data_IF_326506073511
#
_entry.id   IF_326506073511
#
_cell.length_a   1.000
_cell.length_b   1.000
_cell.length_c   1.000
_cell.angle_alpha   90.00
_cell.angle_beta   90.00
_cell.angle_gamma   90.00
#
_symmetry.space_group_name_H-M   'P 1'
#
loop_
_entity.id
_entity.type
_entity.pdbx_description
1 polymer ?
#
# COMPACT_ATOMS: atom_id res chain seq x y z
N UNK A 1 -65.51 61.26 24.21
CA UNK A 1 -64.69 60.18 23.55
C UNK A 1 -63.82 59.14 24.46
N UNK A 2 -63.83 58.05 24.57
CA UNK A 2 -63.48 57.43 25.42
C UNK A 2 -62.44 56.41 24.49
N UNK A 3 -60.88 56.38 24.98
CA UNK A 3 -60.50 54.95 24.45
C UNK A 3 -60.30 53.72 24.86
N UNK A 4 -60.67 53.22 24.38
CA UNK A 4 -61.08 51.24 24.70
C UNK A 4 -59.34 50.70 24.89
N UNK A 5 -59.39 50.38 26.47
CA UNK A 5 -57.95 49.72 26.20
C UNK A 5 -58.23 48.42 26.29
N UNK A 6 -57.48 47.91 25.54
CA UNK A 6 -57.24 46.00 25.18
C UNK A 6 -56.21 45.70 26.10
N UNK A 7 -57.20 44.87 26.28
CA UNK A 7 -56.30 43.50 27.49
C UNK A 7 -55.23 42.78 26.45
N UNK A 8 -53.79 43.10 26.62
CA UNK A 8 -53.02 41.94 26.26
C UNK A 8 -52.76 41.28 27.20
N UNK A 9 -53.11 39.43 26.74
CA UNK A 9 -53.01 38.35 27.33
C UNK A 9 -51.30 38.02 26.99
N UNK A 10 -50.57 37.60 27.55
CA UNK A 10 -49.25 37.41 27.95
C UNK A 10 -49.20 35.90 27.83
N UNK A 11 -49.35 35.22 26.48
CA UNK A 11 -49.51 33.74 26.28
C UNK A 11 -47.72 33.54 26.65
N UNK A 12 -47.31 33.03 27.73
CA UNK A 12 -45.72 32.82 28.01
C UNK A 12 -45.78 30.79 27.26
N UNK A 13 -45.27 30.93 25.84
CA UNK A 13 -45.08 29.68 25.00
C UNK A 13 -43.71 29.37 25.85
N UNK A 14 -43.47 28.61 26.56
CA UNK A 14 -42.76 27.95 27.00
C UNK A 14 -41.66 27.48 25.67
N UNK A 15 -40.62 27.99 24.82
CA UNK A 15 -40.23 26.98 23.98
C UNK A 15 -39.09 26.58 24.46
N UNK A 16 -39.57 24.66 24.32
CA UNK A 16 -38.72 23.23 24.60
C UNK A 16 -37.97 23.54 23.42
N UNK A 17 -36.75 24.10 23.74
CA UNK A 17 -35.66 23.48 22.78
C UNK A 17 -34.98 22.47 23.12
N UNK A 18 -36.17 21.42 22.11
CA UNK A 18 -35.70 20.01 21.58
C UNK A 18 -33.91 20.71 20.89
N UNK A 19 -33.32 19.78 21.09
CA UNK A 19 -31.72 20.06 20.87
C UNK A 19 -31.85 18.71 20.10
N UNK A 20 -31.93 18.76 18.94
CA UNK A 20 -32.35 17.40 17.90
C UNK A 20 -30.27 17.63 17.82
N UNK A 21 -29.86 16.44 18.12
CA UNK A 21 -28.56 16.00 17.44
C UNK A 21 -28.84 15.42 16.37
N UNK A 22 -29.42 16.16 15.34
CA UNK A 22 -28.87 15.89 13.92
C UNK A 22 -27.10 15.08 14.18
N UNK A 23 -27.00 14.07 14.51
CA UNK A 23 -25.97 13.04 14.50
C UNK A 23 -25.80 12.88 12.40
N UNK A 24 -25.50 14.21 12.45
CA UNK A 24 -24.98 13.63 10.85
C UNK A 24 -23.86 12.62 10.74
N UNK A 25 -24.71 11.10 10.70
CA UNK A 25 -24.15 9.81 10.33
C UNK A 25 -23.83 10.50 9.16
N UNK A 26 -22.73 10.73 8.58
CA UNK A 26 -22.17 9.95 7.36
C UNK A 26 -22.36 8.94 7.10
N UNK A 27 -23.31 8.86 5.72
CA UNK A 27 -22.78 7.33 5.51
C UNK A 27 -21.82 7.08 4.56
N UNK A 28 -20.51 7.21 5.43
CA UNK A 28 -19.10 6.81 5.20
C UNK A 28 -19.75 5.07 4.87
N UNK A 29 -20.12 4.83 3.06
CA UNK A 29 -20.34 3.69 3.16
C UNK A 29 -19.16 2.78 3.85
N UNK A 30 -19.71 2.54 4.81
CA UNK A 30 -18.32 1.34 5.56
C UNK A 30 -18.42 0.30 4.19
N UNK A 31 -17.44 0.33 3.97
CA UNK A 31 -16.90 -0.92 2.65
C UNK A 31 -17.26 -2.48 4.10
N UNK A 32 -17.84 -2.76 3.55
CA UNK A 32 -18.40 -3.95 4.40
C UNK A 32 -17.09 -5.07 4.47
N UNK A 33 -16.21 -4.61 5.83
CA UNK A 33 -15.06 -5.35 6.04
C UNK A 33 -15.92 -6.89 5.97
N UNK A 34 -15.79 -7.34 5.30
CA UNK A 34 -15.51 -9.00 5.27
C UNK A 34 -14.39 -9.56 6.29
N UNK A 35 -14.85 -9.43 6.95
CA UNK A 35 -14.24 -10.25 7.90
C UNK A 35 -14.53 -11.59 8.06
N UNK A 36 -15.26 -12.27 6.95
CA UNK A 36 -14.92 -13.74 6.48
C UNK A 36 -13.61 -14.32 6.61
N UNK A 37 -13.15 -14.42 7.50
CA UNK A 37 -11.79 -15.04 7.79
C UNK A 37 -12.07 -16.85 6.62
N UNK A 38 -11.67 -16.69 5.83
CA UNK A 38 -11.78 -17.85 4.88
C UNK A 38 -10.56 -18.79 5.50
N UNK A 39 -10.91 -19.33 6.67
CA UNK A 39 -10.11 -20.51 7.28
C UNK A 39 -10.49 -21.49 6.92
N UNK A 40 -10.38 -21.97 5.57
CA UNK A 40 -10.12 -23.09 4.73
C UNK A 40 -8.74 -23.01 4.58
N UNK A 41 -8.47 -23.84 5.16
CA UNK A 41 -7.12 -25.22 4.90
C UNK A 41 -6.46 -25.10 3.47
N UNK A 42 -6.00 -24.16 3.33
CA UNK A 42 -4.50 -24.13 2.65
C UNK A 42 -3.36 -24.97 3.37
N UNK A 43 -3.45 -26.19 3.01
CA UNK A 43 -2.39 -26.47 3.10
C UNK A 43 -0.94 -25.78 3.03
N UNK A 44 -0.69 -25.72 4.19
CA UNK A 44 0.85 -24.93 4.35
C UNK A 44 1.82 -26.02 3.96
N UNK A 45 2.30 -26.09 2.71
CA UNK A 45 3.72 -26.50 2.45
C UNK A 45 4.61 -25.16 2.93
N UNK A 46 4.89 -25.99 4.05
CA UNK A 46 6.52 -25.36 4.58
C UNK A 46 7.39 -25.29 3.44
N UNK A 47 7.32 -24.34 2.72
CA UNK A 47 8.88 -24.67 1.97
C UNK A 47 9.35 -23.95 2.86
N UNK A 48 10.38 -24.28 3.30
CA UNK A 48 11.26 -24.16 4.28
C UNK A 48 12.16 -23.22 3.11
N UNK A 49 11.94 -22.18 2.80
CA UNK A 49 12.50 -21.03 1.78
C UNK A 49 13.49 -20.28 2.98
N UNK A 50 14.49 -20.95 3.62
CA UNK A 50 15.47 -20.76 3.94
C UNK A 50 16.69 -21.17 2.59
N UNK A 51 16.01 -19.68 1.87
CA UNK A 51 17.07 -19.56 0.88
C UNK A 51 18.28 -19.17 1.02
N UNK A 52 20.01 -19.86 1.29
CA UNK A 52 20.81 -19.81 1.49
C UNK A 52 20.80 -18.43 0.68
N UNK A 53 21.71 -17.39 2.07
CA UNK A 53 21.99 -16.15 1.59
C UNK A 53 23.66 -16.45 0.20
N UNK A 54 22.50 -16.23 -0.74
CA UNK A 54 23.16 -16.67 -2.61
C UNK A 54 24.00 -14.99 -2.63
N UNK A 55 25.80 -15.46 -2.91
CA UNK A 55 26.38 -14.86 -3.05
C UNK A 55 25.52 -13.91 -4.26
N UNK A 56 25.06 -14.50 -4.89
CA UNK A 56 24.33 -13.76 -6.03
C UNK A 56 23.52 -12.04 -5.40
N UNK A 57 23.28 -12.25 -4.36
CA UNK A 57 22.54 -10.82 -4.01
C UNK A 57 23.23 -9.98 -3.24
N UNK A 58 24.21 -9.89 -2.98
CA UNK A 58 25.51 -9.10 -2.72
C UNK A 58 26.01 -8.05 -4.05
N UNK A 59 25.85 -7.17 -3.98
CA UNK A 59 25.65 -6.22 -4.95
C UNK A 59 27.43 -5.45 -4.11
N UNK A 60 27.27 -4.67 -2.60
CA UNK A 60 28.32 -4.26 -2.79
C UNK A 60 28.23 -3.70 -1.13
N UNK A 61 29.95 -3.89 -0.28
CA UNK A 61 29.53 -3.72 1.47
C UNK A 61 29.68 -1.66 1.17
N UNK A 62 28.28 -1.38 1.40
CA UNK A 62 28.04 0.77 1.25
C UNK A 62 27.10 0.48 2.06
N UNK A 63 26.46 1.60 2.87
CA UNK A 63 25.47 2.13 3.17
C UNK A 63 24.21 2.17 1.86
N UNK A 64 22.86 1.87 2.18
CA UNK A 64 22.31 1.96 1.53
C UNK A 64 22.22 3.28 0.88
N UNK A 65 21.97 2.84 -0.61
CA UNK A 65 21.92 4.09 -1.90
C UNK A 65 20.08 4.62 -2.09
N UNK A 66 20.11 6.02 -1.54
CA UNK A 66 18.69 6.39 -2.31
C UNK A 66 18.33 6.28 -3.92
N UNK A 67 17.50 6.16 -3.93
CA UNK A 67 17.08 5.96 -5.28
C UNK A 67 15.55 7.07 -6.22
N UNK A 68 15.67 6.93 -6.76
CA UNK A 68 15.36 8.18 -7.67
C UNK A 68 13.54 7.56 -7.19
N UNK A 69 12.86 8.72 -6.93
CA UNK A 69 11.25 8.56 -6.67
C UNK A 69 10.25 7.65 -7.32
N UNK A 70 9.96 6.50 -7.00
CA UNK A 70 8.34 6.07 -7.69
C UNK A 70 7.05 5.93 -6.87
N UNK A 71 6.23 6.37 -7.91
CA UNK A 71 4.94 7.25 -7.31
C UNK A 71 4.01 5.82 -7.47
N UNK A 72 3.23 5.65 -6.13
CA UNK A 72 2.18 5.10 -5.88
C UNK A 72 0.39 5.61 -5.95
N UNK A 73 -0.58 5.16 -6.31
CA UNK A 73 -1.73 5.44 -5.65
C UNK A 73 -2.36 4.85 -4.31
N UNK A 74 -3.34 5.76 -3.82
CA UNK A 74 -4.27 4.93 -2.83
C UNK A 74 -5.16 4.94 -3.39
N UNK A 75 -6.57 4.02 -3.21
CA UNK A 75 -7.80 4.52 -3.60
C UNK A 75 -8.38 4.84 -2.17
N UNK A 76 -9.81 5.63 -2.41
CA UNK A 76 -10.72 6.10 -1.32
C UNK A 76 -11.94 6.15 -2.31
N UNK A 77 -12.56 5.56 -1.83
CA UNK A 77 -13.78 5.26 -2.80
C UNK A 77 -13.72 4.70 -3.97
N UNK A 78 -14.45 5.40 -5.37
CA UNK A 78 -14.49 5.51 -6.10
C UNK A 78 -13.18 5.82 -7.26
N UNK A 79 -12.43 6.86 -6.12
CA UNK A 79 -11.25 7.54 -7.03
C UNK A 79 -9.74 6.93 -6.28
N UNK A 80 -8.66 7.26 -7.00
CA UNK A 80 -7.70 7.45 -6.69
C UNK A 80 -6.95 8.87 -6.62
N UNK A 81 -5.72 8.73 -5.41
CA UNK A 81 -4.76 9.58 -5.31
C UNK A 81 -3.56 9.34 -5.28
N UNK A 82 -2.44 10.09 -5.38
CA UNK A 82 -1.27 10.14 -5.29
C UNK A 82 -1.09 9.20 -3.61
N UNK A 83 0.12 8.60 -3.22
CA UNK A 83 0.21 8.08 -1.98
C UNK A 83 1.40 8.87 -2.05
N UNK A 84 1.81 9.07 -0.63
CA UNK A 84 3.33 9.53 -0.12
C UNK A 84 4.52 8.60 -0.16
N UNK A 85 5.21 8.82 -1.13
CA UNK A 85 6.71 8.32 -0.49
C UNK A 85 7.35 8.85 0.05
N UNK A 86 8.19 8.41 0.91
CA UNK A 86 8.62 9.56 1.83
C UNK A 86 10.13 8.92 1.31
N UNK A 87 10.92 7.86 1.33
CA UNK A 87 11.76 7.20 0.77
C UNK A 87 11.88 5.72 0.05
N UNK A 88 12.93 6.11 -0.76
CA UNK A 88 13.24 4.55 -1.78
C UNK A 88 14.43 4.03 -1.40
N UNK A 89 14.92 3.45 -0.74
CA UNK A 89 16.88 3.19 -0.48
C UNK A 89 16.98 1.83 -1.15
N UNK A 90 18.06 1.36 -1.94
CA UNK A 90 18.75 0.29 -2.36
C UNK A 90 19.73 -0.06 -1.38
N UNK A 91 19.51 -1.57 -0.44
CA UNK A 91 20.39 -2.06 0.42
C UNK A 91 21.24 -3.09 -0.23
N UNK A 92 22.49 -2.49 -0.72
CA UNK A 92 23.12 -3.21 -1.79
C UNK A 92 23.81 -4.35 -1.38
N UNK A 93 24.02 -4.92 0.52
CA UNK A 93 24.48 -6.13 0.90
C UNK A 93 23.11 -7.32 0.77
N UNK A 94 22.23 -6.93 0.26
CA UNK A 94 21.09 -8.24 0.16
C UNK A 94 20.33 -7.65 -1.04
N UNK A 95 20.72 -6.60 -2.07
CA UNK A 95 20.15 -6.11 -3.43
C UNK A 95 18.89 -6.11 -2.89
N UNK A 96 18.41 -6.23 -2.05
CA UNK A 96 16.71 -5.38 -1.80
C UNK A 96 16.63 -3.60 -2.15
N UNK A 97 15.78 -3.23 -2.35
CA UNK A 97 14.53 -2.19 -2.19
C UNK A 97 14.24 -2.23 -1.13
N UNK A 98 14.07 -1.22 -0.50
CA UNK A 98 12.74 -0.09 0.55
C UNK A 98 12.14 0.71 0.59
N UNK A 99 10.99 0.73 0.44
CA UNK A 99 10.33 1.82 0.13
C UNK A 99 9.44 2.41 1.81
N UNK A 100 9.56 3.42 1.85
CA UNK A 100 8.56 4.33 2.80
C UNK A 100 7.79 4.90 2.31
N UNK A 101 6.57 4.97 2.66
CA UNK A 101 5.33 5.59 2.36
C UNK A 101 4.45 5.62 4.33
N UNK A 102 3.45 6.79 3.85
CA UNK A 102 2.61 6.88 4.75
C UNK A 102 1.12 6.02 4.55
N UNK A 103 0.84 5.70 5.46
CA UNK A 103 -0.81 5.13 5.32
C UNK A 103 -1.63 5.35 6.86
N UNK A 104 -1.90 6.21 6.64
CA UNK A 104 -3.07 7.06 7.57
C UNK A 104 -1.77 7.61 8.76
N UNK A 105 -1.60 7.87 9.74
CA UNK A 105 -0.90 8.19 10.99
C UNK A 105 0.61 7.39 10.44
N UNK A 106 0.40 6.39 10.20
CA UNK A 106 1.69 5.01 10.24
C UNK A 106 2.76 5.09 9.42
N UNK A 107 3.53 5.45 9.33
CA UNK A 107 4.52 4.99 8.42
C UNK A 107 4.91 3.85 8.38
N UNK A 108 5.21 3.09 7.11
CA UNK A 108 5.61 2.12 6.44
C UNK A 108 6.52 1.87 5.90
N UNK A 109 7.17 0.43 5.83
CA UNK A 109 8.47 0.06 5.37
C UNK A 109 8.19 -1.53 4.40
N UNK A 110 8.14 -1.08 3.38
CA UNK A 110 8.37 -2.38 2.53
C UNK A 110 9.46 -3.07 2.02
N UNK A 111 10.08 -4.04 2.19
CA UNK A 111 11.30 -4.85 1.65
C UNK A 111 11.27 -5.68 0.62
N UNK A 112 11.79 -5.43 -0.75
CA UNK A 112 11.64 -7.06 -1.55
C UNK A 112 13.14 -6.66 -1.91
N UNK A 113 13.28 -8.23 -1.99
CA UNK A 113 15.12 -8.67 -2.24
C UNK A 113 14.34 -8.95 -3.58
N UNK A 114 15.84 -8.92 -4.39
CA UNK A 114 15.55 -9.26 -5.42
C UNK A 114 14.64 -10.70 -6.53
N UNK A 115 14.63 -11.19 -6.13
CA UNK A 115 13.54 -12.44 -6.00
C UNK A 115 12.32 -11.87 -5.61
N UNK A 116 12.08 -11.27 -5.01
CA UNK A 116 10.41 -10.60 -4.84
C UNK A 116 9.99 -9.36 -5.67
N UNK A 117 11.37 -8.58 -5.92
CA UNK A 117 11.43 -7.53 -7.53
C UNK A 117 11.39 -8.60 -8.92
N UNK A 118 12.07 -9.23 -9.05
CA UNK A 118 11.63 -9.49 -10.00
C UNK A 118 10.50 -10.43 -10.52
N UNK A 119 9.60 -11.01 -9.54
CA UNK A 119 8.38 -11.51 -9.56
C UNK A 119 7.36 -10.24 -10.23
N UNK A 120 7.36 -9.16 -9.22
CA UNK A 120 7.27 -8.07 -9.42
C UNK A 120 6.56 -7.24 -10.53
N UNK A 121 7.98 -7.03 -11.07
CA UNK A 121 8.92 -6.79 -12.42
C UNK A 121 7.79 -7.42 -13.80
N UNK A 122 7.98 -9.04 -13.44
CA UNK A 122 7.53 -9.93 -14.35
C UNK A 122 5.97 -9.76 -14.44
N UNK A 123 4.84 -9.03 -13.31
CA UNK A 123 3.90 -9.07 -12.96
C UNK A 123 3.33 -7.95 -14.06
N UNK A 124 4.05 -6.71 -13.60
CA UNK A 124 4.26 -5.65 -14.42
C UNK A 124 4.30 -5.19 -15.75
N UNK A 125 4.99 -5.97 -16.82
CA UNK A 125 5.53 -6.45 -17.80
C UNK A 125 4.13 -7.65 -18.23
N UNK A 126 3.75 -8.32 -18.06
CA UNK A 126 2.28 -8.90 -17.71
C UNK A 126 1.02 -7.90 -18.12
N UNK A 127 1.04 -6.75 -17.00
CA UNK A 127 0.11 -6.15 -16.61
C UNK A 127 -0.06 -5.27 -18.34
N UNK A 128 1.18 -4.15 -18.32
CA UNK A 128 1.20 -3.67 -19.62
C UNK A 128 0.92 -3.97 -21.01
N UNK A 129 1.57 -5.54 -21.14
CA UNK A 129 1.36 -6.41 -22.28
C UNK A 129 -0.23 -6.14 -22.72
N UNK A 130 -1.02 -6.99 -21.54
CA UNK A 130 -2.55 -6.98 -21.15
C UNK A 130 -2.92 -5.62 -21.84
N UNK A 131 -2.44 -4.31 -20.74
CA UNK A 131 -3.11 -3.25 -21.32
C UNK A 131 -2.90 -2.74 -23.07
N UNK A 132 -1.82 -2.79 -23.40
CA UNK A 132 -1.74 -2.41 -24.57
C UNK A 132 -2.38 -3.23 -25.58
N UNK A 133 -2.66 -4.16 -24.98
CA UNK A 133 -3.50 -5.97 -26.12
C UNK A 133 -4.84 -5.15 -25.95
N UNK A 134 -5.16 -4.75 -24.77
CA UNK A 134 -6.65 -4.20 -24.05
C UNK A 134 -7.59 -5.66 -24.02
N UNK A 135 -6.80 -6.61 -23.37
CA UNK A 135 -7.12 -8.13 -22.73
C UNK A 135 -6.83 -7.98 -21.24
N UNK A 136 -6.86 -6.73 -20.28
CA UNK A 136 -6.84 -6.91 -18.96
C UNK A 136 -8.14 -7.49 -18.20
N UNK A 137 -7.25 -8.61 -17.64
CA UNK A 137 -8.97 -9.16 -17.55
C UNK A 137 -10.00 -8.38 -16.24
N UNK A 138 -10.93 -8.42 -16.24
CA UNK A 138 -12.08 -7.48 -14.96
C UNK A 138 -12.12 -8.87 -14.17
N UNK A 139 -11.41 -9.11 -13.52
CA UNK A 139 -11.62 -9.90 -11.83
C UNK A 139 -11.60 -9.56 -10.81
N UNK A 140 -12.30 -10.50 -10.22
CA UNK A 140 -12.57 -10.37 -8.33
C UNK A 140 -11.41 -9.99 -8.04
N UNK A 141 -10.79 -9.01 -6.77
CA UNK A 141 -9.51 -9.03 -6.47
C UNK A 141 -9.04 -9.84 -5.51
N UNK A 142 -8.73 -11.00 -5.55
CA UNK A 142 -8.18 -11.89 -4.73
C UNK A 142 -6.49 -12.44 -5.20
N UNK A 143 -6.44 -13.29 -4.11
CA UNK A 143 -5.27 -14.52 -4.20
C UNK A 143 -5.17 -14.64 -5.34
N UNK A 144 -6.34 -16.14 -5.58
CA UNK A 144 -6.46 -16.69 -6.58
C UNK A 144 -6.80 -16.20 -8.38
N UNK A 145 -6.91 -15.07 -8.10
CA UNK A 145 -7.19 -13.98 -9.55
C UNK A 145 -5.61 -13.15 -9.53
N UNK A 146 -4.68 -13.38 -8.90
CA UNK A 146 -3.85 -12.56 -8.93
C UNK A 146 -2.43 -12.91 -10.16
N UNK A 147 -1.73 -12.38 -10.50
CA UNK A 147 -0.72 -12.67 -11.83
C UNK A 147 0.42 -13.63 -10.72
N UNK A 148 0.91 -13.06 -9.72
CA UNK A 148 1.55 -14.28 -8.44
C UNK A 148 1.16 -13.67 -7.33
N UNK A 149 1.40 -14.52 -6.35
CA UNK A 149 1.26 -13.93 -4.76
C UNK A 149 2.94 -14.50 -4.02
N UNK A 150 3.37 -13.61 -3.25
CA UNK A 150 4.54 -13.90 -2.68
C UNK A 150 4.40 -13.18 -0.65
N UNK A 151 5.84 -13.72 -0.55
CA UNK A 151 5.68 -12.61 1.04
C UNK A 151 6.83 -12.07 1.02
N UNK A 152 6.81 -10.62 1.64
CA UNK A 152 7.99 -9.35 1.99
C UNK A 152 7.89 -9.39 3.38
N UNK A 153 9.51 -8.60 3.95
CA UNK A 153 9.45 -8.04 5.29
C UNK A 153 8.18 -6.24 4.47
N UNK A 154 7.51 -6.36 5.84
CA UNK A 154 6.73 -5.49 6.23
C UNK A 154 6.90 -4.93 7.27
N UNK A 155 7.06 -3.43 7.53
CA UNK A 155 7.09 -2.64 9.29
C UNK A 155 6.59 -1.47 8.68
N UNK A 156 5.67 -1.14 10.23
CA UNK A 156 5.17 -0.25 10.02
C UNK A 156 5.11 0.32 12.25
N UNK A 157 4.57 1.32 12.00
CA UNK A 157 4.35 2.41 13.60
C UNK A 157 4.04 3.61 13.12
N UNK A 158 3.74 4.60 14.02
CA UNK A 158 3.56 5.75 14.43
C UNK A 158 4.72 6.72 14.10
N UNK A 159 5.70 6.74 14.68
CA UNK A 159 7.09 7.49 14.87
C UNK A 159 8.32 6.82 14.41
N UNK A 160 8.21 5.34 14.40
CA UNK A 160 9.09 4.37 13.73
C UNK A 160 8.38 2.90 13.07
N UNK A 161 9.11 2.46 12.53
CA UNK A 161 9.12 1.34 11.90
C UNK A 161 9.24 0.29 12.65
N UNK A 162 8.96 -0.15 13.95
CA UNK A 162 8.81 -0.98 14.60
C UNK A 162 8.24 -2.13 15.19
N UNK A 163 7.04 -2.11 14.76
CA UNK A 163 5.90 -3.57 14.66
C UNK A 163 5.99 -4.31 12.94
N UNK A 164 6.06 -5.37 12.68
CA UNK A 164 6.07 -5.94 11.61
C UNK A 164 6.11 -7.61 11.58
N UNK A 165 6.17 -7.89 10.28
CA UNK A 165 7.17 -9.35 10.02
C UNK A 165 7.74 -9.29 8.61
N UNK A 166 8.45 -10.56 8.82
CA UNK A 166 9.42 -10.58 7.53
C UNK A 166 8.87 -11.28 6.50
N UNK A 167 7.46 -11.99 6.66
CA UNK A 167 7.01 -13.22 5.98
C UNK A 167 5.67 -12.40 5.29
N UNK A 168 5.63 -10.89 5.50
CA UNK A 168 4.10 -10.70 5.12
C UNK A 168 3.50 -10.80 4.08
N UNK A 169 1.95 -11.87 3.57
CA UNK A 169 1.90 -11.89 2.34
C UNK A 169 1.39 -10.95 2.10
N UNK A 170 1.71 -11.12 0.22
CA UNK A 170 1.12 -10.08 -0.62
C UNK A 170 0.50 -10.41 -1.80
N UNK A 171 -0.14 -10.29 -2.90
CA UNK A 171 -0.09 -10.45 -3.99
C UNK A 171 -0.67 -9.61 -5.21
N UNK A 172 -0.31 -9.52 -6.38
CA UNK A 172 -0.42 -8.54 -7.63
C UNK A 172 -1.51 -8.97 -8.67
N UNK A 173 -2.71 -7.93 -8.46
CA UNK A 173 -3.94 -8.09 -9.66
C UNK A 173 -4.05 -7.13 -10.51
N UNK A 174 -4.58 -7.27 -11.40
CA UNK A 174 -5.21 -6.12 -11.67
C UNK A 174 -6.47 -5.57 -11.63
N UNK A 175 -6.98 -4.07 -11.49
CA UNK A 175 -7.98 -3.45 -10.82
C UNK A 175 -8.54 -2.63 -11.79
N UNK A 176 -10.00 -2.43 -11.88
CA UNK A 176 -10.96 -1.47 -12.62
C UNK A 176 -11.08 -0.80 -11.48
N UNK A 177 -10.71 0.94 -11.77
CA UNK A 177 -11.49 1.96 -10.63
C UNK A 177 -11.83 2.68 -12.21
N UNK A 178 -13.10 3.22 -11.90
CA UNK A 178 -14.39 4.10 -12.96
C UNK A 178 -13.38 3.89 -14.44
N UNK A 179 -13.57 2.41 -14.81
CA UNK A 179 -13.12 1.71 -16.18
C UNK A 179 -11.96 1.60 -16.49
N UNK A 180 -11.00 2.41 -15.74
CA UNK A 180 -9.56 2.98 -16.08
C UNK A 180 -8.94 1.28 -15.58
N UNK A 181 -7.77 0.23 -16.15
CA UNK A 181 -6.93 -0.35 -15.21
C UNK A 181 -5.79 0.11 -14.43
N UNK A 182 -5.85 -0.31 -13.44
CA UNK A 182 -4.68 -0.44 -12.69
C UNK A 182 -4.10 -1.77 -11.98
N UNK A 183 -2.67 -1.54 -12.11
CA UNK A 183 -1.86 -2.90 -11.59
C UNK A 183 -2.05 -2.77 -10.12
N UNK A 184 -2.71 -3.55 -8.98
CA UNK A 184 -2.58 -3.13 -7.40
C UNK A 184 -2.04 -4.58 -6.98
N UNK A 185 -0.97 -3.75 -6.03
CA UNK A 185 -0.02 -4.72 -4.93
C UNK A 185 -0.86 -4.71 -3.54
N UNK A 186 -1.31 -5.37 -3.48
CA UNK A 186 -2.13 -6.08 -1.88
C UNK A 186 -1.25 -6.59 -0.67
N UNK A 187 -1.21 -5.89 0.27
CA UNK A 187 -0.55 -6.72 1.26
C UNK A 187 -1.88 -7.37 1.90
N UNK A 188 -1.83 -8.50 2.78
CA UNK A 188 -2.96 -8.90 3.42
C UNK A 188 -2.64 -8.57 5.07
N UNK A 189 -3.19 -8.52 5.95
CA UNK A 189 -2.62 -8.42 7.45
C UNK A 189 -2.11 -9.42 7.52
N UNK A 190 -1.24 -9.60 8.25
CA UNK A 190 -0.04 -10.71 8.53
C UNK A 190 0.48 -10.60 10.04
N UNK A 191 0.33 -11.67 10.97
CA UNK A 191 0.72 -11.32 12.54
C UNK A 191 1.88 -10.97 12.73
N UNK A 192 2.13 -9.84 13.63
CA UNK A 192 3.60 -9.55 13.66
C UNK A 192 4.29 -10.09 14.78
N UNK A 193 5.73 -10.02 14.48
CA UNK A 193 6.76 -10.72 15.32
C UNK A 193 6.92 -10.87 16.79
N UNK A 194 5.73 -9.59 17.05
CA UNK A 194 5.95 -9.20 18.31
C UNK A 194 4.83 -10.10 19.48
N UNK A 195 4.30 -10.83 18.43
CA UNK A 195 3.54 -12.27 19.03
C UNK A 195 2.01 -11.76 20.25
N UNK A 196 1.90 -10.61 20.17
CA UNK A 196 0.76 -10.18 20.74
C UNK A 196 -0.37 -9.64 19.96
N UNK A 197 -1.22 -10.51 19.14
CA UNK A 197 -2.52 -10.31 18.62
C UNK A 197 -2.31 -8.92 17.85
N UNK A 198 -1.00 -8.40 17.28
CA UNK A 198 -0.72 -7.28 16.25
C UNK A 198 -1.13 -7.85 15.17
N UNK A 199 -1.25 -7.57 13.80
CA UNK A 199 -1.41 -7.79 12.30
C UNK A 199 -1.42 -6.66 12.26
N UNK A 200 0.23 -6.79 10.94
CA UNK A 200 -0.13 -5.32 9.81
C UNK A 200 -0.89 -5.06 9.12
N UNK A 201 -0.94 -4.09 8.98
CA UNK A 201 -2.52 -2.86 8.08
C UNK A 201 -2.29 -3.57 6.96
N UNK A 202 -3.60 -3.66 6.76
CA UNK A 202 -3.98 -3.82 5.20
C UNK A 202 -3.66 -2.85 4.28
N UNK A 203 -2.93 -3.28 3.36
CA UNK A 203 -2.35 -1.62 2.31
C UNK A 203 -2.24 -2.42 1.24
N UNK A 204 -2.80 -1.53 0.26
CA UNK A 204 -3.33 -1.30 -0.84
C UNK A 204 -2.02 -0.17 -1.90
N UNK A 205 -1.41 -0.92 -2.77
CA UNK A 205 -0.40 0.31 -3.62
C UNK A 205 -0.99 -0.25 -5.12
N UNK A 206 -1.38 1.15 -5.39
CA UNK A 206 -2.15 0.88 -6.93
C UNK A 206 -0.81 1.54 -8.17
N UNK A 207 -0.60 1.12 -9.20
CA UNK A 207 0.10 1.89 -10.51
C UNK A 207 -0.75 2.17 -11.55
N UNK A 208 -0.90 2.76 -12.15
CA UNK A 208 -1.48 3.26 -13.29
C UNK A 208 -0.29 2.76 -14.65
N UNK A 209 -1.44 2.48 -15.82
CA UNK A 209 0.19 1.64 -16.89
C UNK A 209 1.19 2.63 -16.94
N UNK A 210 1.38 3.95 -16.69
CA UNK A 210 2.60 5.28 -16.93
C UNK A 210 3.02 4.78 -15.46
N UNK A 211 2.99 4.78 -14.23
CA UNK A 211 3.35 4.81 -12.86
C UNK A 211 4.37 2.91 -12.58
N UNK A 212 3.60 2.41 -13.33
CA UNK A 212 4.07 0.64 -13.99
C UNK A 212 5.27 0.72 -15.08
N UNK A 213 5.41 1.56 -16.18
CA UNK A 213 6.22 1.73 -16.96
C UNK A 213 7.79 2.07 -16.59
N UNK A 214 7.53 3.49 -15.41
CA UNK A 214 8.30 3.83 -14.33
C UNK A 214 9.03 3.41 -13.17
N UNK A 215 8.45 2.09 -12.55
CA UNK A 215 8.64 0.91 -12.25
C UNK A 215 9.33 0.27 -12.40
N UNK A 216 9.06 0.31 -13.62
CA UNK A 216 9.92 -1.11 -14.59
C UNK A 216 11.50 -0.96 -14.29
N UNK A 217 11.52 0.45 -15.13
CA UNK A 217 12.58 1.53 -15.58
C UNK A 217 13.57 1.44 -14.11
N UNK A 218 13.10 2.46 -13.04
CA UNK A 218 13.99 2.37 -11.83
C UNK A 218 13.61 1.35 -11.03
N UNK A 219 13.70 -0.15 -10.61
CA UNK A 219 13.42 -1.42 -10.47
C UNK A 219 14.32 -2.04 -10.86
N UNK A 220 14.71 -2.45 -12.22
CA UNK A 220 15.39 -3.20 -13.33
C UNK A 220 16.99 -3.02 -12.61
N UNK A 221 17.48 -4.48 -12.47
CA UNK A 221 19.31 -4.81 -11.58
C UNK A 221 19.75 -3.82 -12.05
N UNK A 222 20.25 -3.20 -13.65
CA UNK A 222 21.11 -2.30 -14.42
C UNK A 222 21.20 -1.43 -13.81
N UNK A 223 19.68 -0.63 -13.43
CA UNK A 223 19.25 0.60 -13.16
C UNK A 223 20.20 1.09 -11.69
N UNK A 224 19.45 -0.58 -10.68
CA UNK A 224 20.30 -0.43 -9.26
C UNK A 224 21.49 -0.58 -9.41
N UNK A 225 22.37 -0.99 -10.17
CA UNK A 225 24.03 -1.07 -9.80
C UNK A 225 24.65 -0.17 -10.83
N UNK A 226 23.56 0.90 -11.65
CA UNK A 226 24.42 1.99 -12.34
C UNK A 226 24.27 3.13 -10.59
N UNK A 227 23.36 3.02 -10.25
CA UNK A 227 23.04 4.12 -8.90
C UNK A 227 23.89 3.59 -7.39
N UNK A 228 25.02 2.49 -7.56
CA UNK A 228 25.77 2.55 -6.37
C UNK A 228 26.85 2.63 -7.01
N UNK A 229 27.10 2.74 -8.50
CA UNK A 229 28.23 2.86 -9.14
C UNK A 229 28.46 4.33 -9.27
N UNK A 230 27.17 5.46 -9.57
CA UNK A 230 27.58 6.48 -9.33
C UNK A 230 27.51 7.17 -7.89
N UNK A 231 26.96 6.69 -6.48
CA UNK A 231 26.86 6.61 -5.76
C UNK A 231 28.39 6.52 -5.20
N UNK A 232 29.08 5.92 -5.65
CA UNK A 232 31.16 5.34 -5.18
C UNK A 232 31.63 6.81 -5.77
N UNK A 233 31.17 7.03 -6.95
CA UNK A 233 31.71 8.13 -7.57
C UNK A 233 31.73 9.39 -6.60
N UNK A 234 30.49 9.59 -5.66
CA UNK A 234 30.54 10.90 -5.33
C UNK A 234 31.07 10.75 -4.07
N UNK A 235 31.31 9.37 -3.31
CA UNK A 235 31.90 9.30 -2.32
C UNK A 235 33.42 9.41 -2.22
N UNK A 236 34.23 9.74 -3.61
CA UNK A 236 35.53 9.60 -3.90
C UNK A 236 35.56 10.89 -4.33
N UNK A 237 34.52 11.92 -4.50
CA UNK A 237 35.12 13.64 -4.94
C UNK A 237 34.88 14.30 -3.73
N UNK A 238 34.90 14.04 -2.56
CA UNK A 238 35.54 15.09 -1.45
C UNK A 238 36.28 14.15 -0.76
#
# INVERSE_FOLDING_TARGET
MKPIMKKMTASLIASTIVFMLVSCASKDSADEYDFSYDYRDDEYEFINDEAPESTEDFLADIDPVDLAPVYFLKKKGKKVSPREVTKIALIPRTNAVEFHFRDGANEVAVIWRKAERDKILNACKKFLQQYEDKTVPHVKISKKNAYFSSKCSLWFGLISTSNGCENNSYYVVPEFIEKKPYLLIRFSPTQTTSGQDTYTPKISLYMSPQQVRDFIEQMNQEKLEESIKENKKKAYTY
#
